data_IF_203427083136
#
_entry.id   IF_203427083136
#
_cell.length_a   1.000
_cell.length_b   1.000
_cell.length_c   1.000
_cell.angle_alpha   90.00
_cell.angle_beta   90.00
_cell.angle_gamma   90.00
#
_symmetry.space_group_name_H-M   'P 1'
#
loop_
_entity.id
_entity.type
_entity.pdbx_description
1 polymer ?
#
# COMPACT_ATOMS: atom_id res chain seq x y z
N UNK A 1 -38.50 -148.90 24.22
CA UNK A 1 -38.60 -149.02 22.80
C UNK A 1 -38.10 -147.72 22.13
N UNK A 2 -38.05 -147.30 21.11
CA UNK A 2 -37.52 -145.59 20.78
C UNK A 2 -38.91 -145.17 20.75
N UNK A 3 -38.09 -143.68 21.81
CA UNK A 3 -39.32 -142.41 21.71
C UNK A 3 -39.44 -141.51 20.64
N UNK A 4 -40.08 -141.61 20.09
CA UNK A 4 -40.35 -141.07 18.97
C UNK A 4 -40.51 -139.54 19.10
N UNK A 5 -39.30 -138.71 18.88
CA UNK A 5 -39.40 -137.21 19.32
C UNK A 5 -39.96 -136.29 18.12
N UNK A 6 -40.43 -135.59 18.51
CA UNK A 6 -41.78 -135.22 17.66
C UNK A 6 -41.31 -133.87 17.35
N UNK A 7 -40.78 -133.92 15.85
CA UNK A 7 -39.88 -133.47 14.98
C UNK A 7 -40.62 -132.03 14.78
N UNK A 8 -42.04 -132.04 15.00
CA UNK A 8 -42.76 -130.21 15.11
C UNK A 8 -42.59 -129.09 16.17
N UNK A 9 -41.90 -129.71 17.26
CA UNK A 9 -41.81 -129.36 18.32
C UNK A 9 -40.40 -128.61 18.14
N UNK A 10 -39.37 -129.05 17.65
CA UNK A 10 -38.31 -128.11 17.05
C UNK A 10 -38.40 -127.46 16.31
N UNK A 11 -39.05 -127.50 15.44
CA UNK A 11 -39.38 -126.33 14.00
C UNK A 11 -40.17 -125.07 14.85
N UNK A 12 -41.63 -125.05 15.49
CA UNK A 12 -41.69 -124.48 16.08
C UNK A 12 -40.88 -123.68 16.91
N UNK A 13 -40.29 -123.89 17.88
CA UNK A 13 -39.36 -123.02 18.86
C UNK A 13 -37.99 -122.66 17.86
N UNK A 14 -37.67 -123.16 16.65
CA UNK A 14 -36.74 -122.18 16.14
C UNK A 14 -37.30 -121.73 15.32
N UNK A 15 -38.52 -121.58 14.80
CA UNK A 15 -39.61 -120.29 13.92
C UNK A 15 -39.75 -119.29 15.24
N UNK A 16 -39.93 -119.71 16.29
CA UNK A 16 -40.49 -118.37 17.14
C UNK A 16 -39.02 -118.05 18.12
N UNK A 17 -37.89 -118.48 17.96
CA UNK A 17 -36.85 -117.97 18.24
C UNK A 17 -35.96 -117.01 17.36
N UNK A 18 -36.43 -117.20 16.08
CA UNK A 18 -35.99 -115.99 14.73
C UNK A 18 -37.09 -115.34 14.29
N UNK A 19 -38.62 -115.32 15.08
CA UNK A 19 -39.62 -114.17 15.30
C UNK A 19 -39.20 -113.18 16.06
N UNK A 20 -38.41 -113.38 17.37
CA UNK A 20 -38.37 -112.87 18.26
C UNK A 20 -37.42 -111.64 18.01
N UNK A 21 -36.01 -111.81 17.45
CA UNK A 21 -34.92 -111.03 17.07
C UNK A 21 -35.51 -110.05 15.98
N UNK A 22 -36.50 -110.91 14.81
CA UNK A 22 -36.93 -109.46 13.94
C UNK A 22 -37.81 -108.75 14.65
N UNK A 23 -38.85 -109.38 15.07
CA UNK A 23 -39.45 -108.13 16.03
C UNK A 23 -38.89 -107.21 16.84
N UNK A 24 -38.22 -107.13 17.58
CA UNK A 24 -36.73 -106.16 17.88
C UNK A 24 -36.13 -105.18 17.10
N UNK A 25 -35.48 -106.14 16.44
CA UNK A 25 -35.38 -105.24 14.99
C UNK A 25 -36.09 -104.31 14.64
N UNK A 26 -37.80 -104.96 13.64
CA UNK A 26 -38.36 -104.02 13.31
C UNK A 26 -38.67 -103.13 14.49
N UNK A 27 -38.94 -103.28 15.85
CA UNK A 27 -39.18 -102.14 16.73
C UNK A 27 -38.37 -100.68 16.60
N UNK A 28 -36.94 -101.76 17.02
CA UNK A 28 -35.97 -100.52 16.81
C UNK A 28 -35.76 -99.79 15.23
N UNK A 29 -36.15 -100.25 14.17
CA UNK A 29 -35.79 -99.50 13.00
C UNK A 29 -37.09 -98.82 12.85
N UNK A 30 -38.39 -99.00 13.49
CA UNK A 30 -39.32 -98.24 13.11
C UNK A 30 -39.01 -96.63 14.42
N UNK A 31 -38.45 -96.93 15.52
CA UNK A 31 -38.25 -96.19 16.70
C UNK A 31 -37.07 -94.93 15.66
N UNK A 32 -36.23 -95.57 15.07
CA UNK A 32 -34.95 -95.01 14.24
C UNK A 32 -36.21 -94.08 13.02
N UNK A 33 -36.74 -94.76 12.67
CA UNK A 33 -37.00 -93.77 11.79
C UNK A 33 -38.32 -92.49 12.22
N UNK A 34 -39.12 -92.68 13.28
CA UNK A 34 -39.67 -92.05 13.87
C UNK A 34 -39.05 -90.72 14.75
N UNK A 35 -37.83 -91.17 14.98
CA UNK A 35 -37.14 -90.34 15.40
C UNK A 35 -36.13 -89.55 14.36
N UNK A 36 -35.93 -89.81 13.04
CA UNK A 36 -35.25 -89.19 12.02
C UNK A 36 -36.37 -88.39 11.29
N UNK A 37 -37.57 -88.57 11.12
CA UNK A 37 -38.51 -87.73 10.24
C UNK A 37 -38.88 -86.79 11.92
N UNK A 38 -38.86 -87.05 13.28
CA UNK A 38 -39.04 -85.98 13.97
C UNK A 38 -38.02 -85.14 13.89
N UNK A 39 -36.89 -85.22 14.01
CA UNK A 39 -35.77 -84.31 14.02
C UNK A 39 -35.47 -83.65 12.38
N UNK A 40 -35.95 -84.32 11.22
CA UNK A 40 -35.97 -83.82 9.79
C UNK A 40 -36.86 -82.12 10.05
N UNK A 41 -38.26 -82.81 11.02
CA UNK A 41 -39.32 -82.03 10.64
C UNK A 41 -39.15 -80.86 11.79
N UNK A 42 -38.48 -81.05 12.98
CA UNK A 42 -38.01 -80.06 13.87
C UNK A 42 -36.91 -78.95 13.19
N UNK A 43 -35.98 -79.55 12.35
CA UNK A 43 -34.82 -78.78 11.72
C UNK A 43 -35.66 -78.13 10.81
N UNK A 44 -36.68 -78.27 9.91
CA UNK A 44 -37.79 -77.62 8.83
C UNK A 44 -37.90 -76.40 9.41
N UNK A 45 -39.16 -76.87 11.18
CA UNK A 45 -39.66 -75.61 11.77
C UNK A 45 -38.48 -74.53 11.82
N UNK A 46 -37.50 -74.76 12.77
CA UNK A 46 -36.42 -74.42 12.75
C UNK A 46 -35.66 -73.39 11.80
N UNK A 47 -35.24 -73.67 10.81
CA UNK A 47 -34.94 -72.84 9.32
C UNK A 47 -36.54 -72.09 8.92
N UNK A 48 -37.41 -72.38 9.18
CA UNK A 48 -38.55 -71.62 8.48
C UNK A 48 -38.48 -70.50 9.20
N UNK A 49 -38.27 -70.90 10.48
CA UNK A 49 -38.76 -69.20 12.22
C UNK A 49 -37.42 -68.85 11.94
N UNK A 50 -36.00 -69.38 11.80
CA UNK A 50 -35.11 -68.70 11.52
C UNK A 50 -35.09 -67.79 9.91
N UNK A 51 -35.47 -68.17 8.94
CA UNK A 51 -35.77 -67.31 7.83
C UNK A 51 -36.78 -66.26 8.21
N UNK A 52 -38.07 -66.53 8.90
CA UNK A 52 -38.88 -65.27 9.70
C UNK A 52 -38.20 -64.46 10.30
N UNK A 53 -37.54 -65.12 11.61
CA UNK A 53 -36.79 -63.66 11.99
C UNK A 53 -35.54 -62.98 11.40
N UNK A 54 -35.38 -63.57 10.19
CA UNK A 54 -33.89 -63.09 9.09
C UNK A 54 -34.88 -61.66 8.55
N UNK A 55 -35.90 -62.20 8.19
CA UNK A 55 -36.82 -61.79 7.19
C UNK A 55 -37.33 -59.78 7.70
N UNK A 56 -37.84 -60.23 9.05
CA UNK A 56 -38.69 -59.57 10.39
C UNK A 56 -36.90 -58.51 10.86
N UNK A 57 -36.09 -59.09 10.78
CA UNK A 57 -34.78 -58.49 11.31
C UNK A 57 -34.12 -57.51 10.03
N UNK A 58 -33.85 -58.00 8.78
CA UNK A 58 -34.13 -56.84 7.66
C UNK A 58 -35.11 -55.84 7.35
N UNK A 59 -36.19 -55.95 7.27
CA UNK A 59 -36.89 -55.13 7.05
C UNK A 59 -37.35 -54.28 8.14
N UNK A 60 -36.92 -54.55 9.74
CA UNK A 60 -36.39 -53.56 10.67
C UNK A 60 -35.48 -52.58 10.23
N UNK A 61 -34.01 -53.21 9.74
CA UNK A 61 -33.05 -52.66 9.76
C UNK A 61 -33.26 -51.36 8.52
N UNK A 62 -33.96 -51.88 7.35
CA UNK A 62 -34.38 -51.59 5.89
C UNK A 62 -35.22 -49.99 6.35
N UNK A 63 -35.63 -50.29 7.37
CA UNK A 63 -37.06 -49.06 7.92
C UNK A 63 -36.64 -48.01 8.64
N UNK A 64 -35.20 -48.62 9.41
CA UNK A 64 -34.29 -47.80 10.04
C UNK A 64 -33.54 -46.89 9.47
N UNK A 65 -33.12 -47.87 8.55
CA UNK A 65 -31.72 -46.78 7.25
C UNK A 65 -32.59 -46.06 6.60
N UNK A 66 -34.15 -46.01 6.21
CA UNK A 66 -34.75 -45.34 5.37
C UNK A 66 -35.27 -43.92 6.11
N UNK A 67 -35.61 -44.07 7.84
CA UNK A 67 -36.17 -42.95 8.81
C UNK A 67 -34.57 -42.24 8.57
N UNK A 68 -33.52 -42.66 9.04
CA UNK A 68 -32.21 -42.46 9.01
C UNK A 68 -32.09 -41.04 7.50
N UNK A 69 -32.36 -41.78 6.56
CA UNK A 69 -32.36 -41.02 5.14
C UNK A 69 -33.24 -40.27 4.77
N UNK A 70 -34.47 -39.92 5.52
CA UNK A 70 -35.83 -39.33 5.78
C UNK A 70 -35.92 -37.64 6.37
N UNK A 71 -34.72 -38.03 7.79
CA UNK A 71 -34.10 -36.97 8.40
C UNK A 71 -32.91 -36.24 7.98
N UNK A 72 -31.90 -37.43 7.57
CA UNK A 72 -31.34 -36.52 6.47
C UNK A 72 -31.29 -35.59 5.56
N UNK A 73 -32.37 -36.03 4.57
CA UNK A 73 -32.83 -35.29 3.48
C UNK A 73 -33.64 -34.21 4.04
N UNK A 74 -34.25 -33.86 5.44
CA UNK A 74 -34.46 -32.50 6.34
C UNK A 74 -33.47 -32.24 6.52
N UNK A 75 -32.58 -32.31 6.92
CA UNK A 75 -31.68 -31.65 7.13
C UNK A 75 -30.80 -30.81 6.52
N UNK A 76 -30.83 -31.47 5.30
CA UNK A 76 -30.42 -30.96 3.79
C UNK A 76 -31.30 -29.95 3.86
N UNK A 77 -32.74 -29.97 3.13
CA UNK A 77 -33.63 -29.21 3.01
C UNK A 77 -33.42 -27.69 3.93
N UNK A 78 -33.13 -28.11 5.30
CA UNK A 78 -33.53 -26.96 6.16
C UNK A 78 -32.26 -26.21 6.04
N UNK A 79 -30.81 -26.78 6.06
CA UNK A 79 -29.94 -26.21 5.70
C UNK A 79 -29.34 -25.16 4.68
N UNK A 80 -30.46 -25.93 3.57
CA UNK A 80 -30.14 -25.35 1.98
C UNK A 80 -31.03 -23.93 1.96
N UNK A 81 -31.97 -24.85 2.88
CA UNK A 81 -33.38 -23.03 3.42
C UNK A 81 -32.48 -21.85 3.48
N UNK A 82 -32.00 -22.19 4.51
CA UNK A 82 -31.25 -21.05 5.66
C UNK A 82 -29.83 -20.36 4.98
N UNK A 83 -29.10 -21.40 4.19
CA UNK A 83 -28.07 -20.93 2.79
C UNK A 83 -28.84 -20.00 1.80
N UNK A 84 -30.10 -19.91 1.52
CA UNK A 84 -31.01 -19.16 0.40
C UNK A 84 -31.14 -18.00 1.10
N UNK A 85 -31.62 -18.27 2.31
CA UNK A 85 -31.70 -16.50 3.00
C UNK A 85 -30.72 -15.84 3.41
N UNK A 86 -30.00 -16.48 3.86
CA UNK A 86 -28.66 -15.47 3.54
C UNK A 86 -27.71 -15.11 2.24
N UNK A 87 -28.15 -15.68 1.05
CA UNK A 87 -27.52 -15.88 0.58
C UNK A 87 -28.83 -14.41 -0.64
N UNK A 88 -29.63 -14.07 -0.15
CA UNK A 88 -30.83 -13.67 -0.22
C UNK A 88 -30.66 -12.03 0.52
N UNK A 89 -30.00 -12.17 1.85
CA UNK A 89 -30.11 -11.29 2.91
C UNK A 89 -28.20 -10.46 2.37
N UNK A 90 -27.60 -11.09 1.58
CA UNK A 90 -26.53 -10.92 1.04
C UNK A 90 -26.29 -9.79 0.47
N UNK A 91 -27.89 -10.20 -0.52
CA UNK A 91 -27.76 -9.36 -2.52
C UNK A 91 -28.33 -8.21 -2.16
N UNK A 92 -29.41 -8.37 -0.90
CA UNK A 92 -30.07 -7.25 -0.54
C UNK A 92 -29.44 -6.28 -0.52
N UNK A 93 -28.46 -6.24 0.98
CA UNK A 93 -27.41 -5.34 1.39
C UNK A 93 -26.49 -5.19 0.46
N UNK A 94 -25.77 -5.89 -0.29
CA UNK A 94 -24.78 -5.45 -1.25
C UNK A 94 -25.91 -4.59 -2.32
N UNK A 95 -26.96 -4.97 -3.18
CA UNK A 95 -27.79 -3.86 -3.58
C UNK A 95 -27.52 -2.80 -2.81
N UNK A 96 -28.57 -2.62 -1.66
CA UNK A 96 -28.57 -1.20 -0.89
C UNK A 96 -26.82 -0.56 -0.91
N UNK A 97 -26.10 -0.97 -0.82
CA UNK A 97 -25.00 -0.38 -1.07
C UNK A 97 -24.41 0.14 -2.20
N UNK A 98 -24.77 -0.30 -3.55
CA UNK A 98 -24.54 0.28 -4.42
C UNK A 98 -25.56 1.28 -5.06
N UNK A 99 -27.00 1.24 -4.40
CA UNK A 99 -27.61 2.44 -4.01
C UNK A 99 -27.11 3.82 -3.84
N UNK A 100 -26.43 3.20 -2.21
CA UNK A 100 -26.09 4.37 -1.64
C UNK A 100 -24.67 4.97 -2.40
N UNK A 101 -23.61 4.34 -3.05
CA UNK A 101 -22.60 4.68 -4.05
C UNK A 101 -23.40 5.62 -5.32
N UNK A 102 -24.00 4.66 -5.57
CA UNK A 102 -24.72 5.45 -6.88
C UNK A 102 -25.49 7.08 -6.14
N UNK A 103 -26.00 7.19 -5.71
CA UNK A 103 -26.30 8.53 -4.75
C UNK A 103 -26.02 9.32 -4.26
N UNK A 104 -24.13 9.40 -3.83
CA UNK A 104 -23.22 9.91 -3.28
C UNK A 104 -22.27 10.17 -4.69
N UNK A 105 -22.24 9.55 -5.68
CA UNK A 105 -21.58 9.80 -7.21
C UNK A 105 -22.81 10.71 -7.98
N UNK A 106 -24.13 10.77 -7.90
CA UNK A 106 -24.52 11.86 -8.45
C UNK A 106 -24.58 13.06 -7.52
N UNK A 107 -25.03 13.43 -6.42
CA UNK A 107 -24.37 14.51 -5.58
C UNK A 107 -22.99 14.71 -5.83
N UNK A 108 -22.27 14.28 -5.91
CA UNK A 108 -20.92 14.87 -6.19
C UNK A 108 -20.84 15.23 -7.75
N UNK A 109 -21.57 14.92 -8.57
CA UNK A 109 -22.16 15.16 -10.12
C UNK A 109 -22.14 16.57 -9.62
N UNK A 110 -23.23 16.57 -9.19
CA UNK A 110 -24.67 18.00 -8.93
C UNK A 110 -23.49 19.09 -8.01
N UNK A 111 -22.56 18.29 -7.45
CA UNK A 111 -21.41 19.84 -6.32
C UNK A 111 -20.56 20.16 -7.77
N UNK A 112 -20.12 19.50 -8.37
CA UNK A 112 -19.24 19.93 -9.64
C UNK A 112 -19.90 20.15 -10.69
N UNK A 113 -20.92 20.20 -11.21
CA UNK A 113 -21.71 21.26 -12.12
C UNK A 113 -21.52 22.52 -11.67
N UNK A 114 -22.25 22.79 -9.88
CA UNK A 114 -22.85 24.12 -9.52
C UNK A 114 -21.15 24.55 -9.91
N UNK A 115 -20.45 23.94 -8.81
CA UNK A 115 -18.63 24.58 -8.91
C UNK A 115 -18.06 25.29 -10.33
N UNK A 116 -18.85 24.73 -11.33
CA UNK A 116 -18.35 25.03 -12.82
C UNK A 116 -19.58 26.69 -13.01
N UNK A 117 -20.07 26.03 -12.46
CA UNK A 117 -21.51 27.68 -13.06
C UNK A 117 -20.99 28.61 -12.44
N UNK A 118 -20.22 28.44 -10.79
CA UNK A 118 -20.07 29.65 -9.90
C UNK A 118 -19.14 29.71 -10.73
N UNK A 119 -18.22 29.20 -10.91
CA UNK A 119 -17.19 29.84 -11.38
C UNK A 119 -17.38 30.71 -12.55
N UNK A 120 -18.08 30.12 -13.50
CA UNK A 120 -18.54 30.84 -15.13
C UNK A 120 -19.01 31.88 -14.69
N UNK A 121 -19.82 32.39 -13.22
CA UNK A 121 -20.39 33.55 -13.24
C UNK A 121 -19.30 34.16 -12.73
N UNK A 122 -18.56 33.99 -11.60
CA UNK A 122 -17.17 34.82 -11.00
C UNK A 122 -16.27 35.17 -12.76
N UNK A 123 -15.98 34.48 -13.85
CA UNK A 123 -15.26 34.87 -14.86
C UNK A 123 -15.99 36.11 -15.27
N UNK A 124 -17.33 35.61 -15.64
CA UNK A 124 -18.27 36.92 -15.85
C UNK A 124 -18.48 38.05 -15.27
N UNK A 125 -18.35 38.16 -14.14
CA UNK A 125 -18.12 39.12 -13.56
C UNK A 125 -16.76 39.62 -12.99
N UNK A 126 -15.61 39.08 -12.98
CA UNK A 126 -14.40 39.60 -13.51
C UNK A 126 -14.34 40.53 -15.16
N UNK A 127 -14.64 39.82 -16.11
CA UNK A 127 -15.09 40.10 -17.67
C UNK A 127 -15.61 41.88 -17.27
N UNK A 128 -16.45 41.93 -16.68
CA UNK A 128 -17.68 42.65 -16.32
C UNK A 128 -16.93 44.31 -15.89
N UNK A 129 -15.89 43.54 -14.60
CA UNK A 129 -15.14 44.94 -13.78
C UNK A 129 -14.23 45.33 -14.57
N UNK A 130 -13.54 44.18 -15.55
CA UNK A 130 -12.28 44.41 -16.78
C UNK A 130 -12.64 45.66 -17.45
N UNK A 131 -14.12 45.36 -18.14
CA UNK A 131 -14.45 46.39 -18.73
C UNK A 131 -14.95 47.50 -18.46
N UNK A 132 -15.49 47.46 -17.23
CA UNK A 132 -15.51 49.20 -16.24
C UNK A 132 -14.57 49.78 -16.14
N UNK A 133 -13.11 49.32 -15.66
CA UNK A 133 -11.82 49.47 -15.70
C UNK A 133 -11.26 50.34 -17.28
N UNK A 134 -11.47 49.25 -18.14
CA UNK A 134 -10.82 50.09 -19.43
C UNK A 134 -12.01 51.53 -19.64
N UNK A 135 -13.12 51.48 -19.72
CA UNK A 135 -13.63 52.82 -19.65
C UNK A 135 -13.44 53.79 -18.86
N UNK A 136 -12.97 53.35 -17.99
CA UNK A 136 -12.43 54.42 -16.69
C UNK A 136 -10.94 55.09 -17.57
N UNK A 137 -10.27 54.12 -17.64
CA UNK A 137 -9.10 54.56 -18.31
C UNK A 137 -8.96 55.22 -19.60
N UNK A 138 -9.65 54.95 -20.30
CA UNK A 138 -10.33 55.56 -21.84
C UNK A 138 -10.87 57.09 -21.23
N UNK A 139 -11.48 57.41 -20.14
CA UNK A 139 -12.18 58.78 -19.63
C UNK A 139 -10.79 59.27 -19.39
N UNK A 140 -9.67 58.94 -18.35
CA UNK A 140 -8.17 59.21 -18.02
C UNK A 140 -7.77 60.10 -18.91
N UNK A 141 -7.76 58.95 -20.24
CA UNK A 141 -6.75 59.37 -21.23
C UNK A 141 -7.21 60.35 -22.31
N UNK A 142 -8.50 60.71 -21.99
CA UNK A 142 -8.94 62.15 -23.00
C UNK A 142 -8.83 63.33 -21.77
N UNK A 143 -8.91 63.14 -20.49
CA UNK A 143 -8.68 64.02 -19.63
C UNK A 143 -7.00 64.68 -19.65
N UNK A 144 -6.53 63.53 -19.78
CA UNK A 144 -4.56 64.32 -19.92
C UNK A 144 -4.33 65.08 -21.08
N UNK A 145 -5.12 63.77 -22.33
CA UNK A 145 -5.12 64.86 -23.40
C UNK A 145 -5.75 66.22 -23.50
N UNK A 146 -7.15 66.37 -23.25
CA UNK A 146 -7.38 67.95 -23.21
C UNK A 146 -6.23 68.92 -22.71
N UNK A 147 -5.82 68.14 -21.16
CA UNK A 147 -5.20 69.14 -20.29
C UNK A 147 -3.27 69.61 -20.90
N UNK A 148 -2.99 68.30 -21.69
CA UNK A 148 -2.01 68.64 -22.96
C UNK A 148 -2.02 69.11 -23.96
N UNK A 149 -3.49 69.59 -24.58
CA UNK A 149 -3.12 70.35 -25.35
C UNK A 149 -3.69 71.68 -24.73
N UNK A 150 -4.27 71.84 -23.30
CA UNK A 150 -4.44 73.09 -22.88
C UNK A 150 -2.89 74.10 -22.25
N UNK A 151 -1.53 73.09 -21.89
CA UNK A 151 -0.34 73.33 -21.57
C UNK A 151 0.07 73.48 -22.98
N UNK A 152 0.15 72.98 -24.23
CA UNK A 152 0.54 73.74 -25.01
C UNK A 152 0.50 74.95 -25.80
N UNK A 153 -1.18 75.00 -25.31
CA UNK A 153 -1.50 76.39 -25.41
C UNK A 153 -0.89 77.64 -24.99
N UNK A 154 -0.89 77.34 -23.71
CA UNK A 154 -0.36 78.25 -22.54
C UNK A 154 1.35 78.33 -23.04
N UNK A 155 2.19 77.06 -23.11
CA UNK A 155 3.32 77.41 -23.31
C UNK A 155 3.58 77.96 -24.61
N UNK A 156 2.87 77.87 -25.87
CA UNK A 156 2.59 78.87 -26.92
C UNK A 156 2.55 80.50 -26.85
N UNK A 157 2.00 80.59 -26.15
CA UNK A 157 1.13 81.75 -25.52
C UNK A 157 2.80 82.52 -24.06
N UNK A 158 3.74 81.68 -23.23
CA UNK A 158 4.50 82.35 -23.01
C UNK A 158 5.94 82.68 -23.93
N UNK A 159 5.74 81.71 -24.88
CA UNK A 159 7.03 82.15 -26.15
C UNK A 159 6.62 82.76 -26.75
N UNK A 160 5.66 83.17 -26.95
CA UNK A 160 4.72 85.13 -27.75
C UNK A 160 4.90 86.10 -27.04
N UNK A 161 4.78 85.95 -25.51
CA UNK A 161 5.33 87.19 -24.23
C UNK A 161 6.93 86.87 -24.39
N UNK A 162 7.86 85.58 -24.55
CA UNK A 162 8.90 85.59 -24.19
C UNK A 162 9.46 86.39 -25.49
N UNK A 163 9.08 86.30 -26.70
CA UNK A 163 9.55 86.72 -27.61
C UNK A 163 9.46 88.33 -27.98
N UNK A 164 8.33 88.82 -27.48
CA UNK A 164 7.71 90.32 -27.54
C UNK A 164 8.65 90.73 -26.53
N UNK A 165 9.01 89.75 -25.18
CA UNK A 165 9.97 90.30 -24.09
C UNK A 165 11.10 90.81 -25.02
N UNK A 166 11.35 89.82 -25.32
CA UNK A 166 13.59 90.25 -25.89
C UNK A 166 12.89 90.57 -27.31
N UNK A 167 12.26 91.17 -27.86
CA UNK A 167 11.63 92.79 -29.04
C UNK A 167 11.92 93.93 -28.17
N UNK A 168 11.03 93.84 -27.28
CA UNK A 168 11.35 95.18 -26.09
C UNK A 168 12.88 95.20 -25.73
N UNK A 169 13.47 94.28 -24.98
CA UNK A 169 14.57 94.24 -24.75
C UNK A 169 15.66 94.36 -25.54
N UNK A 170 15.58 93.79 -26.70
CA UNK A 170 16.64 94.55 -27.99
C UNK A 170 16.35 95.93 -28.32
N UNK A 171 14.94 96.15 -28.20
CA UNK A 171 14.90 97.67 -28.35
C UNK A 171 14.80 98.67 -27.04
N UNK A 172 15.15 98.25 -25.49
CA UNK A 172 15.66 98.71 -24.90
C UNK A 172 17.16 98.58 -24.80
N UNK A 173 17.76 97.79 -24.92
CA UNK A 173 19.44 97.70 -25.41
C UNK A 173 19.17 98.52 -26.57
N UNK A 174 19.10 98.74 -27.74
CA UNK A 174 19.13 99.58 -28.75
C UNK A 174 19.12 101.16 -27.57
N UNK A 175 18.53 101.12 -26.87
CA UNK A 175 18.36 102.53 -25.90
C UNK A 175 20.09 102.67 -25.55
N UNK A 176 19.90 101.33 -24.58
CA UNK A 176 21.04 101.09 -23.55
C UNK A 176 22.22 101.18 -24.04
N UNK A 177 22.48 100.54 -25.10
CA UNK A 177 23.98 100.96 -26.25
C UNK A 177 24.34 102.62 -27.00
N UNK A 178 23.41 103.28 -26.37
CA UNK A 178 23.27 104.55 -26.57
C UNK A 178 23.67 105.11 -25.07
N UNK A 179 23.77 104.35 -24.01
CA UNK A 179 24.56 104.72 -22.92
C UNK A 179 25.34 103.74 -21.98
N UNK A 180 25.81 102.47 -23.15
CA UNK A 180 26.73 101.93 -21.94
C UNK A 180 27.41 101.30 -22.86
N UNK A 181 28.76 102.29 -23.18
CA UNK A 181 30.05 101.94 -23.63
C UNK A 181 31.26 101.55 -22.91
N UNK A 182 30.25 100.71 -21.30
CA UNK A 182 31.29 100.24 -20.08
C UNK A 182 31.30 99.33 -19.78
N UNK A 183 32.37 98.38 -20.58
CA UNK A 183 32.72 97.55 -19.42
C UNK A 183 32.19 95.81 -19.51
N UNK A 184 33.07 94.77 -19.66
CA UNK A 184 32.61 93.58 -20.09
C UNK A 184 33.54 92.68 -18.88
N UNK A 185 33.84 91.46 -18.89
CA UNK A 185 32.68 90.16 -18.93
C UNK A 185 33.68 88.68 -17.23
N UNK A 186 32.86 88.16 -16.89
CA UNK A 186 33.47 86.23 -16.97
C UNK A 186 32.03 85.49 -16.42
N UNK A 187 31.79 84.61 -16.80
CA UNK A 187 32.75 82.73 -17.00
C UNK A 187 32.52 82.45 -15.36
N UNK A 188 32.66 81.05 -14.88
CA UNK A 188 32.25 80.02 -16.04
C UNK A 188 31.90 78.41 -15.48
N UNK A 189 31.01 77.39 -15.89
CA UNK A 189 30.93 76.14 -16.17
C UNK A 189 31.34 75.24 -14.87
N UNK A 190 30.65 74.26 -14.55
CA UNK A 190 31.34 72.47 -14.27
C UNK A 190 29.99 71.23 -13.99
N UNK A 191 30.59 70.46 -14.58
CA UNK A 191 29.49 69.50 -13.93
C UNK A 191 29.48 68.64 -12.95
N UNK A 192 29.18 67.16 -12.80
CA UNK A 192 28.75 66.10 -11.81
C UNK A 192 30.07 65.23 -11.66
N UNK A 193 30.19 64.65 -10.36
CA UNK A 193 31.05 63.57 -10.56
C UNK A 193 29.61 61.88 -9.44
N UNK A 194 30.19 60.78 -10.37
CA UNK A 194 29.64 59.39 -10.29
C UNK A 194 29.79 58.75 -8.99
N UNK A 195 29.67 57.37 -8.90
CA UNK A 195 29.09 56.83 -7.89
C UNK A 195 30.43 55.52 -7.28
N UNK A 196 29.92 55.25 -5.84
CA UNK A 196 30.39 53.70 -5.34
C UNK A 196 29.41 52.91 -4.78
N UNK A 197 29.45 51.47 -5.46
CA UNK A 197 28.94 50.43 -5.03
C UNK A 197 29.81 49.55 -4.40
N UNK A 198 29.71 48.84 -3.82
CA UNK A 198 30.38 47.82 -3.10
C UNK A 198 30.52 46.58 -3.40
N UNK A 199 31.59 45.61 -3.63
CA UNK A 199 31.62 44.25 -4.79
C UNK A 199 31.25 43.51 -3.40
N UNK A 200 30.03 42.80 -4.40
CA UNK A 200 29.46 41.63 -3.37
C UNK A 200 30.59 40.45 -2.85
N UNK A 201 30.26 39.28 -1.99
CA UNK A 201 31.34 38.67 -1.85
C UNK A 201 30.60 37.32 -3.04
N UNK A 202 31.78 36.07 -3.64
CA UNK A 202 31.46 35.18 -4.03
C UNK A 202 30.27 34.27 -3.15
N UNK A 203 29.47 34.26 -3.79
CA UNK A 203 27.97 33.39 -4.32
C UNK A 203 28.89 32.02 -4.13
N UNK A 204 29.16 31.20 -2.90
CA UNK A 204 29.71 29.96 -2.87
C UNK A 204 28.66 28.68 -3.13
N UNK A 205 27.99 28.53 -4.56
CA UNK A 205 26.69 27.54 -5.09
C UNK A 205 27.61 26.21 -4.61
N UNK A 206 27.14 25.55 -4.00
CA UNK A 206 26.70 24.04 -3.27
C UNK A 206 26.23 23.45 -4.33
N UNK A 207 27.14 22.29 -4.97
CA UNK A 207 26.77 21.97 -6.17
C UNK A 207 26.02 20.82 -5.48
N UNK A 208 24.58 20.54 -5.98
CA UNK A 208 23.83 19.30 -5.72
C UNK A 208 24.45 17.80 -6.34
N UNK A 209 23.65 16.81 -5.82
CA UNK A 209 24.18 15.34 -6.99
C UNK A 209 22.80 16.16 -7.68
N UNK A 210 23.21 15.54 -9.04
CA UNK A 210 22.69 15.89 -10.37
C UNK A 210 21.39 15.22 -10.51
N UNK A 211 21.36 14.01 -9.22
CA UNK A 211 19.60 13.60 -9.36
C UNK A 211 19.05 14.99 -8.16
N UNK A 212 19.26 15.69 -7.66
CA UNK A 212 18.36 16.18 -6.89
C UNK A 212 18.30 17.77 -7.62
N UNK A 213 19.35 18.00 -8.61
CA UNK A 213 19.87 19.50 -9.43
C UNK A 213 18.49 19.33 -10.72
N UNK A 214 18.48 18.69 -10.93
CA UNK A 214 16.91 18.14 -12.07
C UNK A 214 15.38 18.51 -11.59
N UNK A 215 15.77 18.09 -10.15
CA UNK A 215 14.39 18.53 -9.69
C UNK A 215 14.04 19.63 -8.76
N UNK A 216 15.32 20.86 -8.53
CA UNK A 216 15.04 21.71 -7.89
C UNK A 216 14.80 22.90 -8.85
N UNK A 217 14.53 22.59 -9.68
CA UNK A 217 13.60 23.58 -10.72
C UNK A 217 12.29 23.34 -10.84
N UNK A 218 11.87 22.36 -10.69
CA UNK A 218 10.42 21.32 -11.66
C UNK A 218 10.08 20.60 -11.11
N UNK A 219 10.42 19.95 -9.76
CA UNK A 219 9.35 19.32 -8.39
C UNK A 219 7.89 19.58 -8.11
N UNK A 220 7.63 20.84 -8.87
CA UNK A 220 6.07 21.36 -9.06
C UNK A 220 5.43 21.16 -9.67
N UNK A 221 6.14 20.18 -11.05
CA UNK A 221 5.33 20.47 -12.28
C UNK A 221 5.28 19.12 -12.58
N UNK A 222 6.66 18.22 -12.40
CA UNK A 222 6.80 17.28 -12.96
C UNK A 222 7.72 16.10 -11.91
N UNK A 223 7.24 15.74 -11.34
CA UNK A 223 7.86 15.08 -10.15
C UNK A 223 7.60 13.54 -10.54
N UNK A 224 8.75 13.13 -10.39
CA UNK A 224 8.14 11.11 -11.27
C UNK A 224 9.34 10.59 -10.19
N UNK A 225 9.45 9.32 -9.86
CA UNK A 225 9.70 8.19 -9.09
C UNK A 225 11.77 8.17 -9.65
N UNK A 226 12.78 8.35 -8.95
CA UNK A 226 13.85 8.26 -8.96
C UNK A 226 13.91 7.06 -9.10
N UNK A 227 13.52 6.24 -8.47
CA UNK A 227 13.78 4.49 -8.45
C UNK A 227 14.72 4.25 -9.87
N UNK A 228 15.14 2.77 -9.73
CA UNK A 228 15.92 2.25 -10.77
C UNK A 228 15.06 1.01 -11.26
N UNK A 229 14.15 0.50 -12.25
CA UNK A 229 13.69 -0.27 -12.24
C UNK A 229 14.57 -1.93 -12.76
N UNK A 230 14.04 -3.12 -12.26
CA UNK A 230 14.98 -4.22 -12.75
C UNK A 230 16.18 -4.33 -13.99
N UNK A 231 15.51 -3.07 -14.96
CA UNK A 231 16.61 -3.51 -16.03
C UNK A 231 17.02 -2.22 -16.26
N UNK A 232 17.47 -1.44 -14.93
CA UNK A 232 18.28 -0.51 -14.50
C UNK A 232 18.00 1.17 -15.13
N UNK A 233 17.00 0.93 -16.03
CA UNK A 233 15.98 2.59 -16.40
C UNK A 233 15.35 2.86 -15.33
N UNK A 234 15.49 4.54 -15.03
CA UNK A 234 14.31 5.52 -14.09
C UNK A 234 13.27 4.71 -14.29
N UNK A 235 12.35 4.64 -13.25
CA UNK A 235 10.82 4.26 -13.21
C UNK A 235 9.95 5.12 -13.67
N UNK A 236 10.03 6.67 -13.65
CA UNK A 236 9.72 7.77 -14.31
C UNK A 236 7.83 8.00 -13.85
N UNK A 237 7.54 7.08 -12.70
CA UNK A 237 6.15 7.08 -12.71
C UNK A 237 5.59 8.13 -11.45
N UNK A 238 4.71 8.95 -11.76
CA UNK A 238 4.34 10.32 -11.14
C UNK A 238 3.52 9.88 -9.95
N UNK A 239 3.15 8.84 -9.61
CA UNK A 239 2.20 8.29 -8.66
C UNK A 239 2.90 8.31 -7.06
N UNK A 240 3.03 9.78 -7.01
CA UNK A 240 4.06 10.14 -5.29
C UNK A 240 2.89 10.85 -4.81
N UNK A 241 2.60 10.95 -3.28
CA UNK A 241 1.45 11.71 -2.47
C UNK A 241 1.80 13.17 -2.75
N UNK A 242 1.01 14.07 -2.60
CA UNK A 242 1.24 15.34 -2.60
C UNK A 242 2.18 15.93 -1.73
N UNK A 243 1.92 15.23 -0.08
CA UNK A 243 2.76 15.44 0.90
C UNK A 243 4.26 15.10 0.75
N UNK A 244 4.21 13.85 0.28
CA UNK A 244 6.06 13.70 0.07
C UNK A 244 6.53 14.50 -1.16
N UNK A 245 5.86 14.88 -2.22
CA UNK A 245 6.33 15.79 -2.82
C UNK A 245 6.93 17.18 -2.45
N UNK A 246 5.73 17.59 -1.58
CA UNK A 246 6.00 18.62 -0.62
C UNK A 246 7.38 19.24 0.39
N UNK A 247 7.00 18.09 1.03
CA UNK A 247 8.29 17.57 2.06
C UNK A 247 9.81 17.56 1.08
N UNK A 248 9.49 16.96 0.16
CA UNK A 248 11.10 16.76 -0.49
C UNK A 248 11.21 18.06 -1.26
N UNK A 249 10.39 19.25 -1.51
CA UNK A 249 10.58 20.30 -1.81
C UNK A 249 11.21 21.28 -0.70
N UNK A 250 10.70 21.16 0.60
CA UNK A 250 10.80 22.13 1.03
C UNK A 250 12.31 21.37 1.95
N UNK A 251 12.53 20.38 1.55
CA UNK A 251 14.05 19.68 2.26
C UNK A 251 15.10 19.64 1.09
N UNK A 252 14.83 20.12 -0.09
CA UNK A 252 16.01 20.43 -1.23
C UNK A 252 16.39 21.65 -1.16
N UNK A 253 15.02 22.92 -1.13
CA UNK A 253 14.92 24.37 -0.51
C UNK A 253 16.31 24.36 0.42
N UNK A 254 15.77 23.88 1.74
CA UNK A 254 16.33 24.00 2.74
C UNK A 254 17.80 23.43 2.47
N UNK A 255 18.51 22.51 2.08
CA UNK A 255 19.62 21.79 1.09
C UNK A 255 20.42 23.17 0.51
N UNK A 256 19.49 23.81 -0.24
CA UNK A 256 20.02 24.81 -1.29
C UNK A 256 20.28 26.25 -0.62
N UNK A 257 19.82 26.55 0.67
CA UNK A 257 20.01 27.39 1.66
C UNK A 257 20.94 27.94 2.11
N UNK A 258 21.23 29.21 2.55
CA UNK A 258 22.72 30.03 2.98
C UNK A 258 23.45 29.33 4.18
N UNK A 259 22.20 28.53 4.92
CA UNK A 259 21.99 27.36 6.35
C UNK A 259 21.66 25.81 6.03
N UNK A 260 22.39 24.94 5.14
CA UNK A 260 21.67 24.03 5.03
C UNK A 260 21.80 23.38 6.58
N UNK A 261 22.24 23.64 7.36
CA UNK A 261 22.04 22.73 8.92
C UNK A 261 22.34 21.50 8.39
N UNK A 262 22.01 20.87 9.57
CA UNK A 262 22.19 19.19 9.61
C UNK A 262 21.61 18.29 8.14
N UNK A 263 21.13 18.77 7.13
CA UNK A 263 20.49 18.76 6.28
C UNK A 263 21.08 17.17 5.19
N UNK A 264 21.85 17.16 5.59
CA UNK A 264 22.95 16.32 4.82
C UNK A 264 23.13 14.99 6.04
N UNK A 265 23.05 14.81 6.97
CA UNK A 265 22.95 13.75 7.37
C UNK A 265 22.32 12.18 6.67
N UNK A 266 22.41 11.37 7.33
CA UNK A 266 22.28 9.68 6.34
C UNK A 266 20.69 9.67 6.51
N UNK A 267 20.39 10.04 7.58
CA UNK A 267 19.18 9.47 7.96
C UNK A 267 17.96 10.23 7.38
N UNK A 268 18.47 11.77 7.01
CA UNK A 268 17.68 13.07 6.09
C UNK A 268 17.72 12.35 4.87
N UNK A 269 18.68 12.14 4.44
CA UNK A 269 18.94 11.91 3.00
C UNK A 269 18.19 10.48 2.85
N UNK A 270 18.10 9.76 3.24
CA UNK A 270 17.00 8.86 3.51
C UNK A 270 15.74 8.92 3.34
N UNK A 271 15.26 9.77 4.41
CA UNK A 271 13.75 10.09 4.59
C UNK A 271 13.97 11.24 3.00
N UNK A 272 14.41 12.05 2.96
CA UNK A 272 14.46 12.56 1.21
C UNK A 272 14.17 11.79 0.02
N UNK A 273 15.30 10.42 0.21
CA UNK A 273 15.14 9.44 -0.99
C UNK A 273 14.10 8.96 -1.07
N UNK A 274 13.56 8.26 -0.13
CA UNK A 274 11.69 7.40 0.37
C UNK A 274 10.35 8.17 -0.27
N UNK A 275 10.84 10.15 0.21
CA UNK A 275 9.89 10.57 -0.46
C UNK A 275 9.79 10.26 -1.61
N UNK A 276 10.96 10.61 -2.54
CA UNK A 276 11.24 10.74 -3.85
C UNK A 276 10.83 9.25 -4.83
N UNK A 277 10.34 7.97 -4.11
CA UNK A 277 10.46 7.21 -4.45
C UNK A 277 8.68 6.60 -4.62
N UNK A 278 8.53 6.01 -5.65
CA UNK A 278 6.79 5.64 -5.71
C UNK A 278 6.82 4.32 -4.46
N UNK A 279 5.73 4.66 -3.91
CA UNK A 279 4.91 3.71 -3.05
C UNK A 279 4.89 2.13 -3.19
N UNK A 280 4.13 2.01 -4.26
CA UNK A 280 3.98 0.57 -4.68
C UNK A 280 5.67 -0.47 -5.05
N UNK A 281 6.43 0.50 -5.34
CA UNK A 281 7.64 -0.59 -6.55
C UNK A 281 8.59 -0.74 -5.38
N UNK A 282 9.21 1.23 -5.31
CA UNK A 282 10.67 1.30 -4.56
C UNK A 282 10.86 1.99 -3.16
N UNK A 283 9.38 2.11 -2.40
CA UNK A 283 9.42 1.88 -1.11
C UNK A 283 9.19 1.07 -0.46
N UNK A 284 7.97 -0.02 -1.11
CA UNK A 284 7.96 -0.88 -0.53
C UNK A 284 8.05 -2.39 -0.41
N UNK A 285 7.82 -2.60 -2.13
CA UNK A 285 8.33 -4.17 -2.70
C UNK A 285 9.72 -4.26 -2.81
N UNK A 286 10.52 -2.86 -3.53
CA UNK A 286 11.59 -3.27 -3.61
C UNK A 286 12.68 -1.95 -2.82
N UNK A 287 12.68 -1.73 -1.77
CA UNK A 287 13.09 -0.47 -0.91
C UNK A 287 14.59 0.05 -1.74
N UNK A 288 14.29 1.20 -2.49
CA UNK A 288 15.69 1.98 -2.81
C UNK A 288 16.46 2.60 -1.83
N UNK A 289 15.73 3.57 -0.59
CA UNK A 289 16.61 4.85 -0.13
C UNK A 289 17.51 4.50 0.48
N UNK A 290 17.74 3.46 0.90
CA UNK A 290 18.66 3.17 1.88
C UNK A 290 20.43 3.54 1.01
N UNK A 291 19.92 2.84 -0.17
CA UNK A 291 21.39 2.91 -0.96
C UNK A 291 21.30 3.99 -2.09
N UNK A 292 20.03 4.87 -2.35
CA UNK A 292 20.23 6.19 -2.71
C UNK A 292 20.40 7.31 -1.86
N UNK A 293 20.21 7.36 -0.49
CA UNK A 293 20.98 8.22 0.39
C UNK A 293 22.69 7.75 0.77
N UNK A 294 23.02 6.50 0.59
CA UNK A 294 24.22 6.34 0.92
C UNK A 294 24.82 7.09 -0.34
N UNK A 295 24.58 7.39 -1.54
CA UNK A 295 25.45 7.63 -2.52
C UNK A 295 25.04 9.16 -3.04
N UNK A 296 23.98 9.63 -2.35
CA UNK A 296 24.09 10.87 -1.90
C UNK A 296 24.97 11.53 -0.96
N UNK A 297 24.96 10.80 0.03
CA UNK A 297 25.48 10.93 1.46
C UNK A 297 27.29 11.29 0.99
N UNK A 298 27.61 10.37 0.23
CA UNK A 298 29.10 10.53 -0.27
C UNK A 298 29.60 11.47 -1.40
N UNK A 299 28.18 11.67 -2.51
CA UNK A 299 28.71 12.90 -3.44
C UNK A 299 28.63 14.08 -2.55
N UNK A 300 28.03 14.63 -1.51
CA UNK A 300 27.76 15.29 -0.88
C UNK A 300 29.13 15.63 0.24
N UNK A 301 29.87 14.58 0.44
CA UNK A 301 31.01 14.57 1.14
C UNK A 301 32.04 16.06 1.44
N UNK A 302 31.72 16.51 0.02
CA UNK A 302 33.17 18.15 -0.22
C UNK A 302 31.69 19.08 1.08
N UNK A 303 30.61 19.13 0.75
CA UNK A 303 29.66 19.64 1.22
C UNK A 303 29.72 20.16 2.46
N UNK A 304 29.39 18.67 2.95
CA UNK A 304 29.19 18.35 4.92
C UNK A 304 30.68 18.60 5.54
N UNK A 305 31.55 18.61 4.58
CA UNK A 305 33.21 18.85 5.12
C UNK A 305 33.65 20.93 4.68
N UNK A 306 32.75 21.21 4.11
CA UNK A 306 32.79 22.72 4.35
C UNK A 306 31.51 23.30 5.34
N UNK A 307 30.61 22.23 5.47
CA UNK A 307 29.69 22.82 6.70
C UNK A 307 30.37 22.53 7.61
N UNK A 308 30.98 21.78 8.09
CA UNK A 308 31.59 21.85 9.67
C UNK A 308 32.85 22.81 9.44
N UNK A 309 33.58 22.76 8.42
CA UNK A 309 34.70 24.01 8.90
C UNK A 309 34.27 25.19 9.42
N UNK A 310 33.16 25.79 8.37
CA UNK A 310 31.70 26.99 8.98
C UNK A 310 31.81 26.95 10.73
N UNK A 311 30.70 25.45 10.99
CA UNK A 311 30.45 25.81 12.36
C UNK A 311 31.34 25.65 13.26
N UNK A 312 33.12 25.16 13.18
CA UNK A 312 34.22 25.02 14.00
C UNK A 312 34.58 26.71 13.86
N UNK A 313 35.07 27.20 13.20
CA UNK A 313 34.94 28.83 12.84
C UNK A 313 34.28 29.59 13.55
N UNK A 314 32.62 29.54 13.94
CA UNK A 314 31.93 30.14 14.67
C UNK A 314 32.16 29.44 16.20
N UNK A 315 32.21 28.72 16.53
CA UNK A 315 32.67 28.40 17.66
C UNK A 315 33.97 28.75 18.37
N UNK A 316 34.96 28.87 17.69
CA UNK A 316 35.90 29.76 18.16
C UNK A 316 36.28 30.81 18.41
N UNK A 317 35.04 31.94 17.48
CA UNK A 317 35.18 33.00 17.49
C UNK A 317 34.65 33.59 19.06
N UNK A 318 33.75 32.64 19.42
CA UNK A 318 32.81 32.46 20.57
C UNK A 318 33.83 32.31 21.85
N UNK A 319 34.81 31.84 22.20
CA UNK A 319 35.79 31.86 22.96
C UNK A 319 35.85 33.30 23.87
N UNK A 320 35.57 33.37 25.17
CA UNK A 320 35.94 35.20 25.40
C UNK A 320 37.61 35.03 25.98
N UNK A 321 38.11 35.98 25.88
CA UNK A 321 39.64 36.33 26.66
C UNK A 321 39.32 36.49 27.76
N UNK A 322 39.87 34.80 28.30
CA UNK A 322 40.69 35.16 29.59
C UNK A 322 41.57 35.55 29.95
N UNK A 323 41.79 36.89 30.64
CA UNK A 323 43.14 37.17 30.77
C UNK A 323 44.65 36.89 31.33
N UNK A 324 45.63 36.84 30.87
CA UNK A 324 46.65 36.56 31.58
C UNK A 324 47.11 37.28 33.00
N UNK A 325 47.18 37.38 33.90
CA UNK A 325 47.73 37.40 35.10
C UNK A 325 48.86 36.73 35.60
N UNK A 326 50.12 37.77 35.88
CA UNK A 326 51.42 37.68 36.19
C UNK A 326 51.92 37.28 37.46
N UNK A 327 52.88 36.03 37.73
CA UNK A 327 54.03 36.24 38.50
C UNK A 327 54.05 37.04 39.86
N UNK A 328 54.28 36.04 40.79
CA UNK A 328 55.02 36.40 41.82
C UNK A 328 55.91 35.05 42.60
N UNK A 329 57.34 35.24 42.87
CA UNK A 329 58.13 34.10 43.35
C UNK A 329 57.77 33.88 44.99
N UNK A 330 57.82 32.68 45.43
CA UNK A 330 59.10 32.04 46.16
C UNK A 330 59.03 30.43 46.72
N UNK A 331 59.95 29.90 46.78
CA UNK A 331 60.45 28.54 47.64
C UNK A 331 60.46 28.11 48.36
N UNK A 332 59.75 26.64 48.65
CA UNK A 332 60.13 25.71 49.64
C UNK A 332 59.73 24.18 49.49
N UNK A 333 60.33 23.63 49.06
CA UNK A 333 60.83 22.73 49.71
C UNK A 333 60.17 21.02 50.21
N UNK A 334 60.64 19.91 49.62
CA UNK A 334 60.62 18.60 49.61
C UNK A 334 59.62 18.24 51.52
N UNK A 335 59.40 16.91 51.18
CA UNK A 335 58.50 15.57 50.84
C UNK A 335 57.40 14.71 51.08
N UNK A 336 57.08 14.07 50.62
CA UNK A 336 56.29 12.76 50.81
C UNK A 336 54.75 12.11 50.71
N UNK A 337 54.59 11.35 51.08
CA UNK A 337 53.21 10.30 51.09
C UNK A 337 52.13 10.94 50.32
N UNK A 338 51.71 9.91 49.89
CA UNK A 338 51.42 8.31 49.29
C UNK A 338 50.76 7.20 49.99
N UNK A 339 49.40 7.79 49.45
CA UNK A 339 48.50 6.47 49.72
C UNK A 339 47.41 6.79 48.89
N UNK A 340 46.94 5.75 47.99
CA UNK A 340 45.69 5.75 47.09
C UNK A 340 44.48 6.14 47.78
N UNK A 341 43.43 6.80 47.18
CA UNK A 341 41.70 6.70 47.38
C UNK A 341 41.34 5.36 46.66
N UNK A 342 40.87 4.23 47.41
CA UNK A 342 39.88 3.79 46.96
C UNK A 342 38.80 4.07 47.45
N UNK A 343 37.74 3.68 46.02
CA UNK A 343 36.67 3.34 46.49
C UNK A 343 35.90 2.61 44.73
N UNK A 344 35.80 1.18 44.80
CA UNK A 344 35.14 0.81 43.43
C UNK A 344 34.08 0.43 43.74
N UNK A 345 32.97 -0.03 42.61
CA UNK A 345 31.62 -0.73 42.32
C UNK A 345 30.37 -0.05 43.09
N UNK A 346 29.38 0.24 42.44
CA UNK A 346 28.26 -0.50 42.42
C UNK A 346 27.78 -0.91 40.95
N UNK A 347 27.87 -2.04 40.32
CA UNK A 347 27.63 -2.20 38.94
C UNK A 347 26.03 -2.97 39.31
N UNK A 348 25.14 -2.45 38.94
CA UNK A 348 23.50 -3.08 39.23
C UNK A 348 23.34 -4.27 37.88
N UNK A 349 24.11 -5.23 37.47
CA UNK A 349 23.44 -6.04 36.51
C UNK A 349 22.04 -6.45 36.45
N UNK A 350 21.41 -6.36 35.48
CA UNK A 350 20.45 -6.90 35.33
C UNK A 350 20.81 -7.70 33.76
N UNK A 351 19.87 -8.99 33.70
CA UNK A 351 20.47 -10.21 33.00
C UNK A 351 19.97 -9.99 31.30
N UNK A 352 20.88 -9.95 30.68
CA UNK A 352 20.84 -10.46 29.29
C UNK A 352 20.79 -12.10 28.83
N UNK A 353 19.44 -12.55 28.85
CA UNK A 353 18.95 -13.95 28.27
C UNK A 353 19.36 -14.05 26.67
N UNK A 354 20.89 -14.92 26.54
CA UNK A 354 20.81 -15.20 25.24
C UNK A 354 20.03 -16.17 24.63
N UNK A 355 19.11 -15.90 23.60
CA UNK A 355 18.59 -16.86 22.44
C UNK A 355 19.21 -16.76 21.08
N UNK A 356 19.93 -17.89 20.47
CA UNK A 356 20.70 -17.45 18.82
C UNK A 356 19.50 -17.53 17.80
N UNK A 357 19.14 -17.16 16.73
CA UNK A 357 18.31 -17.26 15.60
C UNK A 357 19.34 -17.78 15.22
N UNK A 358 19.12 -19.47 14.39
CA UNK A 358 19.68 -19.72 13.96
C UNK A 358 19.47 -19.33 12.47
N UNK A 359 20.79 -19.40 11.37
CA UNK A 359 20.38 -18.77 10.26
C UNK A 359 20.00 -20.40 9.44
N UNK A 360 18.94 -19.61 8.71
CA UNK A 360 18.10 -20.80 7.30
C UNK A 360 18.59 -20.25 6.57
N UNK A 361 19.25 -20.63 5.38
CA UNK A 361 19.70 -20.39 4.08
C UNK A 361 18.68 -20.69 3.81
N UNK A 362 17.70 -19.67 2.51
CA UNK A 362 17.07 -20.80 1.65
C UNK A 362 17.62 -20.39 0.20
N UNK A 363 18.20 -21.52 -0.32
CA UNK A 363 18.57 -21.10 -1.84
C UNK A 363 17.58 -21.26 -2.72
N UNK A 364 17.20 -20.09 -3.10
CA UNK A 364 15.96 -20.10 -4.23
C UNK A 364 16.43 -20.32 -5.38
N UNK A 365 16.34 -21.93 -5.71
CA UNK A 365 16.38 -22.59 -7.28
C UNK A 365 15.26 -22.09 -8.14
N UNK A 366 15.92 -21.37 -8.88
CA UNK A 366 15.21 -20.72 -10.21
C UNK A 366 14.15 -22.10 -10.69
N UNK A 367 12.51 -22.02 -10.68
CA UNK A 367 11.70 -23.06 -11.56
C UNK A 367 11.99 -21.84 -12.79
N UNK A 368 12.60 -22.62 -13.74
CA UNK A 368 12.74 -22.22 -15.53
C UNK A 368 11.40 -22.88 -16.11
N UNK A 369 10.27 -22.00 -16.57
CA UNK A 369 9.21 -22.21 -17.10
C UNK A 369 9.83 -22.43 -18.60
N UNK A 370 9.55 -23.88 -18.80
CA UNK A 370 9.96 -24.46 -20.39
C UNK A 370 8.42 -24.27 -21.19
N UNK A 371 8.27 -23.43 -21.97
CA UNK A 371 6.83 -23.14 -22.87
C UNK A 371 7.45 -24.45 -23.92
N UNK A 372 5.82 -24.74 -23.93
CA UNK A 372 6.27 -26.24 -24.95
C UNK A 372 4.41 -25.68 -25.78
N UNK A 373 4.92 -25.92 -27.28
CA UNK A 373 4.07 -25.15 -27.90
C UNK A 373 2.71 -26.09 -28.18
N UNK A 374 1.47 -26.15 -28.63
CA UNK A 374 0.99 -27.20 -29.38
C UNK A 374 1.28 -28.01 -30.47
N UNK A 375 1.44 -29.09 -30.52
CA UNK A 375 1.34 -29.73 -32.18
C UNK A 375 0.10 -29.97 -32.22
N UNK A 376 -0.02 -30.17 -33.77
CA UNK A 376 -1.57 -30.73 -34.27
C UNK A 376 -1.29 -32.26 -34.46
N UNK A 377 -2.55 -33.01 -34.17
CA UNK A 377 -3.39 -34.16 -34.74
C UNK A 377 -3.93 -33.79 -35.93
N UNK A 378 -4.40 -34.35 -37.11
CA UNK A 378 -5.03 -34.82 -38.14
C UNK A 378 -5.84 -36.38 -37.32
N UNK A 379 -7.42 -35.96 -37.05
CA UNK A 379 -8.41 -36.74 -38.12
C UNK A 379 -7.80 -38.37 -37.96
N UNK A 380 -8.78 -39.80 -37.93
CA UNK A 380 -10.57 -39.44 -38.13
C UNK A 380 -11.65 -39.81 -37.91
N UNK A 381 -12.76 -39.60 -38.00
CA UNK A 381 -14.02 -40.88 -38.27
C UNK A 381 -14.98 -41.63 -37.19
N UNK A 382 -15.78 -41.16 -36.65
CA UNK A 382 -16.22 -42.49 -35.96
C UNK A 382 -17.97 -42.28 -35.45
N UNK A 383 -18.87 -42.23 -35.89
CA UNK A 383 -19.91 -41.61 -36.16
C UNK A 383 -20.79 -42.76 -35.09
N UNK A 384 -21.76 -42.35 -34.17
CA UNK A 384 -22.88 -43.03 -33.51
C UNK A 384 -23.66 -42.00 -32.42
N UNK A 385 -24.25 -41.72 -32.70
CA UNK A 385 -25.72 -41.54 -31.58
C UNK A 385 -25.77 -41.20 -29.96
N UNK A 386 -26.78 -39.75 -30.16
CA UNK A 386 -27.66 -39.64 -29.03
C UNK A 386 -26.97 -39.38 -27.73
N UNK A 387 -27.12 -38.53 -27.27
CA UNK A 387 -27.55 -37.45 -25.90
C UNK A 387 -28.59 -37.64 -24.94
N UNK A 388 -28.61 -37.30 -23.65
CA UNK A 388 -27.93 -36.40 -23.01
C UNK A 388 -27.07 -36.85 -21.76
N UNK A 389 -26.99 -35.75 -20.87
CA UNK A 389 -26.56 -35.33 -19.25
C UNK A 389 -25.31 -35.17 -19.22
N UNK A 390 -24.23 -34.01 -19.46
CA UNK A 390 -23.38 -33.46 -18.56
C UNK A 390 -23.58 -32.35 -17.69
N UNK A 391 -23.74 -32.45 -16.39
CA UNK A 391 -23.48 -31.40 -15.34
C UNK A 391 -22.43 -30.97 -14.94
N UNK A 392 -22.16 -29.38 -15.22
CA UNK A 392 -21.44 -28.06 -15.40
C UNK A 392 -21.71 -27.57 -14.04
N UNK A 393 -21.32 -29.16 -13.00
CA UNK A 393 -21.60 -28.60 -11.30
C UNK A 393 -19.74 -28.86 -10.16
N UNK A 394 -19.02 -29.32 -10.81
CA UNK A 394 -17.88 -30.22 -10.63
C UNK A 394 -16.82 -29.20 -10.52
N UNK A 395 -16.78 -27.86 -10.93
CA UNK A 395 -15.69 -26.63 -10.89
C UNK A 395 -16.05 -25.35 -9.98
N UNK A 396 -16.74 -25.45 -9.04
CA UNK A 396 -17.04 -24.19 -7.92
C UNK A 396 -16.30 -24.72 -6.75
N UNK A 397 -15.92 -25.91 -6.59
CA UNK A 397 -14.89 -25.89 -5.17
C UNK A 397 -14.03 -25.03 -4.86
N UNK A 398 -12.94 -24.99 -5.85
CA UNK A 398 -11.79 -23.94 -5.34
C UNK A 398 -12.63 -22.31 -5.33
N UNK A 399 -13.53 -22.41 -5.62
CA UNK A 399 -14.25 -20.83 -5.00
C UNK A 399 -14.34 -20.92 -3.92
N UNK A 400 -15.36 -21.39 -3.35
CA UNK A 400 -15.48 -21.34 -1.87
C UNK A 400 -14.61 -21.53 -1.00
N UNK A 401 -13.55 -22.99 -1.32
CA UNK A 401 -12.20 -22.24 -0.73
C UNK A 401 -11.37 -21.12 -0.41
N UNK A 402 -11.55 -20.65 -1.70
CA UNK A 402 -10.76 -18.82 -2.10
C UNK A 402 -11.34 -18.24 -0.91
N UNK A 403 -13.42 -17.66 -0.67
CA UNK A 403 -13.83 -17.25 -0.07
C UNK A 403 -13.99 -17.54 1.48
N UNK A 404 -13.79 -18.92 2.04
CA UNK A 404 -13.39 -19.33 3.52
C UNK A 404 -11.86 -19.15 3.87
N UNK A 405 -10.65 -19.05 3.10
CA UNK A 405 -9.32 -18.68 3.52
C UNK A 405 -9.51 -16.80 3.55
N UNK A 406 -10.48 -16.15 2.65
CA UNK A 406 -10.39 -14.84 3.26
C UNK A 406 -11.71 -14.50 4.41
N UNK A 407 -12.52 -15.27 4.66
CA UNK A 407 -13.11 -15.39 6.04
C UNK A 407 -12.13 -15.60 7.19
N UNK A 408 -11.07 -16.66 7.13
CA UNK A 408 -10.33 -16.33 8.03
C UNK A 408 -8.79 -15.78 8.32
N UNK A 409 -8.91 -14.87 7.22
CA UNK A 409 -7.71 -13.75 7.44
C UNK A 409 -8.15 -12.38 8.15
N UNK A 410 -9.54 -11.99 7.96
CA UNK A 410 -10.31 -10.91 8.40
C UNK A 410 -10.41 -11.45 9.80
N UNK A 411 -11.04 -12.84 10.05
CA UNK A 411 -10.93 -13.03 11.79
C UNK A 411 -9.61 -12.65 12.77
N UNK A 412 -7.97 -13.36 11.96
CA UNK A 412 -7.09 -12.99 12.92
C UNK A 412 -7.08 -11.64 12.90
N UNK A 413 -7.43 -10.99 11.70
CA UNK A 413 -7.21 -9.56 11.73
C UNK A 413 -7.58 -8.46 12.63
N UNK A 414 -8.99 -8.87 13.37
CA UNK A 414 -9.15 -8.24 14.49
C UNK A 414 -8.93 -8.84 15.95
N UNK A 415 -8.94 -10.21 15.66
CA UNK A 415 -8.63 -10.38 17.11
C UNK A 415 -7.09 -10.01 17.75
N UNK A 416 -6.13 -9.36 16.84
CA UNK A 416 -4.87 -8.93 16.63
C UNK A 416 -5.19 -7.32 17.24
N UNK A 417 -6.49 -6.52 17.02
CA UNK A 417 -6.38 -5.14 16.74
C UNK A 417 -7.56 -5.11 18.42
N UNK A 418 -7.85 -6.04 19.02
CA UNK A 418 -9.04 -6.06 20.04
C UNK A 418 -8.29 -6.58 21.52
N UNK A 419 -6.76 -6.57 21.61
CA UNK A 419 -6.29 -6.98 22.57
C UNK A 419 -5.70 -5.96 23.55
N UNK A 420 -7.00 -6.68 25.11
CA UNK A 420 -6.39 -5.83 26.22
C UNK A 420 -7.48 -6.66 27.36
#
# INVERSE_FOLDING_TARGET
MAEKSNPYFFSVLNAGSLLLPLYVVGSTLRFLLISVTLILWLQTQCLGYISILKKRRSARLAAAADEVRIRQRKQIADISRSVGENVILLLETSREQVLKLNQEAERKIQEYEQATVDRQESERAKDQQLKSREENILVQERKIKESEEALQALQKKLEEREQNVKIAEDNARKIYLKQEEFRRPSHQIIQPTAPFNPVAPPLIKSTLPSDLLEYSNDLRSLFTCIGVTKKGTRCRQSMIANADKSAAIDRIEKMTSSNPEDTFELNVLRELADWMLCPRWHRYALPQGATIARRWYDELSDARAKLKSRTQTHMNTLTPITTPSSAITSSSTLPSAGVPSVFSSYSTGTASSIASPQSVSMSYTGSSYQVIGPQAFMNPQGASDAAPGNHPARNLMPLFEAVAQQSRSKILFEENITGR
#
